data_IF_280278016817
#
_entry.id   IF_280278016817
#
_cell.length_a   1.000
_cell.length_b   1.000
_cell.length_c   1.000
_cell.angle_alpha   90.00
_cell.angle_beta   90.00
_cell.angle_gamma   90.00
#
_symmetry.space_group_name_H-M   'P 1'
#
loop_
_entity.id
_entity.type
_entity.pdbx_description
1 polymer ?
#
# COMPACT_ATOMS: atom_id res chain seq x y z
N UNK A 1 21.55 11.93 5.76
CA UNK A 1 21.04 10.85 6.44
C UNK A 1 19.54 11.19 5.71
N UNK A 2 19.44 9.68 4.98
CA UNK A 2 18.18 9.57 4.56
C UNK A 2 17.69 7.86 4.93
N UNK A 3 17.59 8.26 6.24
CA UNK A 3 16.60 6.55 7.02
C UNK A 3 15.37 6.75 6.43
N UNK A 4 15.21 5.78 5.07
CA UNK A 4 13.72 5.20 4.84
C UNK A 4 12.64 5.16 5.93
N UNK A 5 12.12 6.09 6.83
CA UNK A 5 11.17 5.34 7.97
C UNK A 5 9.82 4.79 7.69
N UNK A 6 9.24 3.57 8.24
CA UNK A 6 7.94 2.62 7.51
C UNK A 6 7.02 4.38 8.46
N UNK A 7 6.19 4.25 7.52
CA UNK A 7 5.07 4.97 8.20
C UNK A 7 4.03 3.82 9.22
N UNK A 8 4.30 2.93 8.76
CA UNK A 8 3.41 1.90 9.67
C UNK A 8 4.25 1.74 11.11
N UNK A 9 5.19 1.19 11.29
CA UNK A 9 5.91 1.14 12.71
C UNK A 9 6.94 1.58 12.76
N UNK A 10 7.35 3.37 12.07
CA UNK A 10 8.14 3.75 12.56
C UNK A 10 9.64 3.51 12.51
N UNK A 11 10.04 2.12 12.26
CA UNK A 11 11.09 1.83 11.65
C UNK A 11 12.30 1.95 10.16
N UNK A 12 13.27 2.21 10.97
CA UNK A 12 14.03 2.46 9.68
C UNK A 12 14.08 1.26 8.96
N UNK A 13 14.03 1.46 7.49
CA UNK A 13 13.16 0.56 6.38
C UNK A 13 15.35 0.08 5.91
N UNK A 14 16.01 -0.60 6.34
CA UNK A 14 17.21 -1.39 5.85
C UNK A 14 16.83 -2.44 4.76
N UNK A 15 16.75 -1.83 3.50
CA UNK A 15 16.46 -2.29 2.01
C UNK A 15 15.33 -1.99 1.20
N UNK A 16 15.24 -3.00 0.57
CA UNK A 16 13.96 -2.33 -0.15
C UNK A 16 12.18 -2.00 0.10
N UNK A 17 12.09 -0.78 0.17
CA UNK A 17 10.42 -0.34 0.60
C UNK A 17 10.02 0.16 -1.17
N UNK A 18 8.36 -0.04 -0.34
CA UNK A 18 7.29 0.32 -1.15
C UNK A 18 7.48 1.78 -0.72
N UNK A 19 7.42 2.58 -1.87
CA UNK A 19 7.21 4.13 -1.75
C UNK A 19 5.88 4.59 -2.89
N UNK A 20 5.15 5.25 -1.82
CA UNK A 20 4.04 5.98 -2.63
C UNK A 20 4.51 6.70 -3.37
N UNK A 21 3.40 7.25 -4.17
CA UNK A 21 3.79 8.76 -4.90
C UNK A 21 3.44 9.72 -4.07
N UNK A 22 3.07 9.62 -2.84
CA UNK A 22 2.97 10.93 -1.78
C UNK A 22 4.06 10.60 -1.12
N UNK A 23 5.61 9.52 -1.66
CA UNK A 23 6.98 9.79 -0.41
C UNK A 23 6.86 9.10 0.57
N UNK A 24 5.10 8.41 1.04
CA UNK A 24 5.99 7.98 1.81
C UNK A 24 6.18 6.46 1.66
N UNK A 25 6.89 5.43 2.89
CA UNK A 25 8.29 4.51 2.89
C UNK A 25 7.17 3.76 3.63
N UNK A 26 7.56 2.66 3.26
CA UNK A 26 6.83 1.12 3.74
C UNK A 26 7.50 0.31 3.66
N UNK A 27 7.48 -0.28 4.71
CA UNK A 27 8.18 -2.19 4.79
C UNK A 27 7.15 -2.78 3.56
N UNK A 28 7.78 -4.09 2.90
CA UNK A 28 7.14 -4.81 1.78
C UNK A 28 6.23 -5.30 3.08
N UNK A 29 6.46 -5.92 4.01
CA UNK A 29 5.28 -6.80 5.30
C UNK A 29 4.59 -5.52 5.51
N UNK A 30 4.83 -4.63 5.84
CA UNK A 30 4.16 -3.56 6.75
C UNK A 30 2.63 -3.00 5.18
N UNK A 31 3.56 -2.64 4.10
CA UNK A 31 2.19 -2.54 3.09
C UNK A 31 1.49 -4.24 2.39
N UNK A 32 0.35 -4.24 3.04
CA UNK A 32 -0.57 -5.27 3.00
C UNK A 32 -1.86 -5.00 2.83
N UNK A 33 -2.35 -5.58 2.42
CA UNK A 33 -4.13 -5.57 2.41
C UNK A 33 -4.74 -5.21 3.53
N UNK A 34 -5.52 -4.58 3.82
CA UNK A 34 -6.09 -4.39 5.24
C UNK A 34 -6.97 -5.56 5.35
N UNK A 35 -7.96 -6.45 4.51
CA UNK A 35 -8.53 -7.37 4.40
C UNK A 35 -8.11 -8.60 4.39
N UNK A 36 -7.57 -9.05 3.38
CA UNK A 36 -6.75 -10.32 2.97
C UNK A 36 -5.16 -10.54 3.63
N UNK A 37 -4.70 -8.62 4.22
CA UNK A 37 -3.51 -8.98 4.31
C UNK A 37 -1.96 -9.12 3.61
N UNK A 38 -2.66 -9.56 2.21
CA UNK A 38 -1.21 -9.58 0.93
C UNK A 38 -0.33 -8.75 0.91
N UNK A 39 0.51 -9.04 0.71
CA UNK A 39 1.66 -7.82 0.75
C UNK A 39 1.76 -7.35 -0.45
N UNK A 40 1.19 -5.71 -0.73
CA UNK A 40 1.22 -5.20 -1.99
C UNK A 40 2.31 -4.69 -2.70
N UNK A 41 2.44 -5.17 -3.68
CA UNK A 41 4.00 -5.01 -4.16
C UNK A 41 3.94 -4.24 -5.42
N UNK A 42 3.03 -4.26 -6.26
CA UNK A 42 3.03 -3.28 -7.67
C UNK A 42 2.46 -2.16 -7.16
N UNK A 43 0.82 -2.69 -7.33
CA UNK A 43 -0.21 -2.24 -7.48
C UNK A 43 -1.67 -2.33 -6.16
N UNK A 44 -2.10 -1.06 -5.37
CA UNK A 44 -2.78 -1.14 -4.45
C UNK A 44 -3.89 -0.15 -5.34
N UNK A 45 -5.06 -0.38 -4.34
CA UNK A 45 -6.31 0.41 -4.40
C UNK A 45 -6.23 1.38 -2.68
N UNK A 46 -6.75 2.54 -2.81
CA UNK A 46 -6.79 3.06 -1.52
C UNK A 46 -8.30 3.43 -1.57
N UNK A 47 -8.86 3.41 -0.64
CA UNK A 47 -10.01 3.29 -0.37
C UNK A 47 -10.30 3.66 1.01
N UNK A 48 -10.94 4.51 1.65
CA UNK A 48 -11.55 5.27 2.82
C UNK A 48 -9.58 5.01 3.63
N UNK A 49 -8.61 5.67 3.11
CA UNK A 49 -7.49 5.81 3.78
C UNK A 49 -6.73 4.67 3.66
N UNK A 50 -7.65 3.19 3.88
CA UNK A 50 -7.10 2.24 3.58
C UNK A 50 -6.34 1.61 2.23
N UNK A 51 -5.39 0.43 2.64
CA UNK A 51 -4.97 -0.06 1.33
C UNK A 51 -5.37 -1.07 0.78
N UNK A 52 -6.02 -1.94 -0.16
CA UNK A 52 -6.39 -2.98 -0.56
C UNK A 52 -6.28 -3.18 -1.66
N UNK A 53 -6.14 -5.06 -1.96
CA UNK A 53 -5.68 -5.33 -2.95
C UNK A 53 -6.80 -5.74 -4.38
N UNK A 54 -6.54 -5.68 -5.24
CA UNK A 54 -7.53 -5.60 -6.59
C UNK A 54 -8.98 -6.18 -6.25
N UNK A 55 -8.54 -7.83 -5.53
CA UNK A 55 -9.36 -8.82 -5.34
C UNK A 55 -10.46 -7.98 -4.11
N UNK A 56 -10.16 -7.55 -3.40
CA UNK A 56 -10.83 -7.34 -1.87
C UNK A 56 -11.82 -5.80 -2.26
N UNK A 57 -11.10 -5.15 -2.74
CA UNK A 57 -11.93 -3.50 -3.55
C UNK A 57 -12.54 -4.25 -4.84
N UNK A 58 -12.34 -5.07 -5.30
CA UNK A 58 -13.81 -5.20 -6.66
C UNK A 58 -14.97 -5.83 -5.65
N UNK A 59 -14.20 -7.14 -4.52
CA UNK A 59 -15.80 -7.17 -3.95
C UNK A 59 -16.58 -6.13 -3.06
N UNK A 60 -15.82 -5.30 -2.63
CA UNK A 60 -16.17 -3.94 -2.06
C UNK A 60 -16.84 -3.02 -3.03
N UNK A 61 -16.71 -2.78 -4.03
CA UNK A 61 -16.78 -1.84 -5.06
C UNK A 61 -18.25 -2.49 -5.85
N UNK A 62 -18.38 -3.91 -6.42
CA UNK A 62 -19.44 -4.74 -6.34
C UNK A 62 -20.43 -4.33 -5.41
N UNK A 63 -20.26 -4.78 -3.68
CA UNK A 63 -21.04 -5.18 -2.76
C UNK A 63 -22.07 -3.27 -2.32
N UNK A 64 -21.05 -2.20 -2.39
CA UNK A 64 -21.74 -1.00 -2.34
C UNK A 64 -21.47 -0.16 -4.27
N UNK A 65 -22.55 -0.15 -4.18
CA UNK A 65 -23.27 0.82 -5.60
C UNK A 65 -21.89 2.18 -5.14
N UNK A 66 -20.94 2.54 -6.33
CA UNK A 66 -20.59 3.40 -6.26
C UNK A 66 -19.39 3.54 -5.61
N UNK A 67 -18.55 2.78 -4.96
CA UNK A 67 -17.44 2.83 -4.43
C UNK A 67 -16.51 3.45 -5.15
N UNK A 68 -16.02 4.64 -5.16
CA UNK A 68 -14.50 4.67 -6.13
C UNK A 68 -13.50 4.40 -5.03
N UNK A 69 -12.59 3.50 -5.26
CA UNK A 69 -10.99 3.27 -4.91
C UNK A 69 -9.94 4.00 -6.21
N UNK A 70 -9.65 4.90 -5.22
CA UNK A 70 -8.13 4.91 -6.25
C UNK A 70 -7.24 4.13 -6.76
N UNK A 71 -6.55 3.53 -7.67
CA UNK A 71 -5.62 2.80 -7.96
C UNK A 71 -4.23 3.58 -7.79
N UNK A 72 -3.55 2.85 -7.00
CA UNK A 72 -1.88 3.55 -7.10
C UNK A 72 -1.21 2.63 -7.48
N UNK A 73 -0.06 3.36 -7.91
CA UNK A 73 1.18 2.17 -7.69
C UNK A 73 2.33 2.80 -6.56
N UNK A 74 2.80 1.62 -6.15
CA UNK A 74 4.14 1.56 -5.15
C UNK A 74 5.04 1.29 -5.74
N UNK A 75 6.44 2.15 -5.90
CA UNK A 75 7.89 1.78 -6.73
C UNK A 75 8.28 1.06 -5.49
N UNK A 76 8.48 0.03 -5.85
CA UNK A 76 9.73 -0.98 -5.13
C UNK A 76 11.04 -0.85 -5.77
N UNK A 77 11.56 0.32 -5.81
CA UNK A 77 12.99 0.39 -6.25
C UNK A 77 13.97 0.10 -5.41
N UNK A 78 15.06 -0.90 -5.67
CA UNK A 78 16.26 -0.86 -4.72
C UNK A 78 16.59 0.52 -4.38
N UNK A 79 17.15 0.98 -3.24
CA UNK A 79 17.32 1.71 -3.16
C UNK A 79 19.41 1.84 -3.28
#
# INVERSE_FOLDING_TARGET
MNNSLCKTCDEPIEGPCAQTVEGWRFHPHCFSCTECRTPLTDVYYNFENKAYCERDIAIIQRSRNNVRAERRRTFFGKV
#
